data_IF_677182413345
#
_entry.id   IF_677182413345
#
_cell.length_a   1.000
_cell.length_b   1.000
_cell.length_c   1.000
_cell.angle_alpha   90.00
_cell.angle_beta   90.00
_cell.angle_gamma   90.00
#
_symmetry.space_group_name_H-M   'P 1'
#
loop_
_entity.id
_entity.type
_entity.pdbx_description
1 polymer ?
#
# COMPACT_ATOMS: atom_id res chain seq x y z
N UNK A 1 40.01 11.86 -7.01
CA UNK A 1 39.23 10.36 -6.59
C UNK A 1 37.83 10.93 -7.57
N UNK A 2 37.58 10.29 -8.41
CA UNK A 2 36.41 10.30 -9.27
C UNK A 2 35.53 9.52 -8.23
N UNK A 3 34.21 9.80 -7.99
CA UNK A 3 33.14 9.33 -7.47
C UNK A 3 32.08 8.73 -8.35
N UNK A 4 32.63 7.26 -7.89
CA UNK A 4 31.61 6.02 -9.15
C UNK A 4 30.39 6.65 -8.57
N UNK A 5 29.05 7.73 -8.31
CA UNK A 5 27.70 7.42 -8.24
C UNK A 5 27.34 8.36 -8.90
N UNK A 6 26.63 7.97 -10.49
CA UNK A 6 25.56 8.52 -10.90
C UNK A 6 24.03 8.09 -10.22
N UNK A 7 24.09 9.74 -10.26
CA UNK A 7 22.42 9.97 -10.09
C UNK A 7 21.71 9.50 -8.69
N UNK A 8 21.42 10.71 -7.92
CA UNK A 8 21.09 10.17 -6.48
C UNK A 8 20.29 9.11 -6.67
N UNK A 9 20.33 8.09 -5.93
CA UNK A 9 19.49 7.01 -5.59
C UNK A 9 18.29 7.07 -5.41
N UNK A 10 16.98 7.06 -5.98
CA UNK A 10 15.63 7.09 -5.70
C UNK A 10 15.47 6.45 -4.57
N UNK A 11 14.72 7.17 -3.12
CA UNK A 11 14.41 6.60 -2.07
C UNK A 11 14.10 5.78 -2.17
N UNK A 12 14.02 4.32 -2.28
CA UNK A 12 12.77 2.70 -2.38
C UNK A 12 11.77 3.60 -1.28
N UNK A 13 10.98 3.48 -1.94
CA UNK A 13 9.31 4.02 -0.80
C UNK A 13 8.93 2.47 -0.62
N UNK A 14 7.85 2.18 0.13
CA UNK A 14 6.97 1.06 0.40
C UNK A 14 5.44 1.62 -0.33
N UNK A 15 4.69 0.45 -0.05
CA UNK A 15 3.43 0.77 -0.89
C UNK A 15 2.84 -0.34 0.74
N UNK A 16 1.50 0.23 1.05
CA UNK A 16 0.48 -0.36 1.81
C UNK A 16 -0.15 -1.22 0.97
N UNK A 17 -0.37 -2.39 1.45
CA UNK A 17 -1.90 -3.31 1.04
C UNK A 17 -2.75 -3.04 2.13
N UNK A 18 -3.90 -2.93 2.02
CA UNK A 18 -5.27 -3.01 2.80
C UNK A 18 -5.82 -4.23 2.22
N UNK A 19 -6.61 -4.54 2.92
CA UNK A 19 -7.28 -5.97 2.50
C UNK A 19 -8.56 -6.76 4.09
N UNK A 20 -9.51 -6.31 3.11
CA UNK A 20 -10.89 -6.73 4.04
C UNK A 20 -11.44 -8.45 3.80
N UNK A 21 -11.27 -8.66 5.06
CA UNK A 21 -11.54 -10.83 5.25
C UNK A 21 -12.73 -10.20 6.13
N UNK A 22 -13.45 -11.44 4.85
CA UNK A 22 -15.06 -12.08 5.42
C UNK A 22 -14.47 -13.40 6.54
N UNK A 23 -15.25 -13.15 7.75
CA UNK A 23 -14.76 -13.62 8.87
C UNK A 23 -15.09 -15.03 9.03
N UNK A 24 -16.01 -15.49 8.47
CA UNK A 24 -16.76 -16.66 8.54
C UNK A 24 -15.74 -17.61 7.35
N UNK A 25 -15.56 -17.00 6.18
CA UNK A 25 -14.68 -18.30 4.88
C UNK A 25 -13.17 -18.03 5.44
N UNK A 26 -12.65 -16.79 5.68
CA UNK A 26 -11.14 -16.50 5.40
C UNK A 26 -10.86 -15.63 4.29
N UNK A 27 -11.73 -15.54 3.56
CA UNK A 27 -11.67 -15.39 2.14
C UNK A 27 -11.67 -13.64 1.96
N UNK A 28 -10.38 -13.17 1.49
CA UNK A 28 -10.40 -11.62 0.68
C UNK A 28 -11.33 -10.95 0.05
N UNK A 29 -12.27 -10.08 0.53
CA UNK A 29 -13.36 -9.65 -0.06
C UNK A 29 -13.18 -8.44 -0.88
N UNK A 30 -12.18 -7.53 -0.16
CA UNK A 30 -11.77 -6.34 -0.86
C UNK A 30 -10.28 -6.24 -0.54
N UNK A 31 -9.23 -5.47 -1.41
CA UNK A 31 -7.98 -4.82 -1.41
C UNK A 31 -7.76 -3.59 -1.81
N UNK A 32 -7.07 -2.68 -1.20
CA UNK A 32 -6.39 -1.70 -1.97
C UNK A 32 -5.14 -1.17 -1.66
N UNK A 33 -4.23 -1.09 -2.65
CA UNK A 33 -2.89 -0.77 -2.64
C UNK A 33 -2.60 0.76 -2.55
N UNK A 34 -2.23 1.52 -1.44
CA UNK A 34 -1.72 2.57 -1.27
C UNK A 34 -0.20 3.03 -1.07
N UNK A 35 0.18 4.31 -1.24
CA UNK A 35 1.66 5.21 -1.14
C UNK A 35 1.20 4.62 0.60
N UNK A 36 2.46 4.95 0.94
CA UNK A 36 2.85 4.38 2.85
C UNK A 36 2.56 5.91 3.86
N UNK A 37 2.78 6.90 3.04
CA UNK A 37 1.75 8.09 3.56
C UNK A 37 0.32 8.31 4.01
N UNK A 38 -0.73 6.87 3.05
CA UNK A 38 -2.27 6.55 3.24
C UNK A 38 -1.62 5.73 4.71
N UNK A 39 -2.98 6.67 5.62
CA UNK A 39 -3.46 5.93 6.96
C UNK A 39 -4.82 4.98 6.74
N UNK A 40 -4.93 3.92 7.48
CA UNK A 40 -6.28 3.32 7.63
C UNK A 40 -7.44 4.04 7.00
N UNK A 41 -8.18 5.02 8.26
CA UNK A 41 -9.00 6.05 8.14
C UNK A 41 -8.98 6.59 6.42
N UNK A 42 -7.84 6.87 5.93
CA UNK A 42 -8.31 6.97 4.59
C UNK A 42 -8.47 6.52 3.13
N UNK A 43 -7.85 5.11 3.44
CA UNK A 43 -8.11 3.74 2.61
C UNK A 43 -9.62 3.37 3.00
N UNK A 44 -10.05 3.83 3.97
CA UNK A 44 -11.55 3.16 4.25
C UNK A 44 -12.75 3.23 3.24
N UNK A 45 -12.58 4.38 3.19
CA UNK A 45 -13.69 4.73 1.90
C UNK A 45 -13.36 3.13 0.36
N UNK A 46 -12.38 3.57 -0.09
CA UNK A 46 -12.34 2.60 -1.39
C UNK A 46 -11.98 1.19 -0.79
N UNK A 47 -11.54 1.00 0.42
CA UNK A 47 -12.25 -0.67 0.77
C UNK A 47 -13.77 -1.27 0.74
N UNK A 48 -14.58 -0.31 1.54
CA UNK A 48 -16.00 -0.53 1.84
C UNK A 48 -16.95 -0.08 -0.10
N UNK A 49 -15.92 0.47 -0.48
CA UNK A 49 -16.97 0.75 -2.19
C UNK A 49 -16.28 -0.91 -2.76
N UNK A 50 -16.12 -1.65 -2.25
CA UNK A 50 -15.64 -2.76 -3.63
C UNK A 50 -16.46 -4.09 -2.92
N UNK A 51 -16.93 -3.99 -1.76
CA UNK A 51 -18.22 -4.89 -0.97
C UNK A 51 -19.94 -4.34 -1.10
#
# INVERSE_FOLDING_TARGET
>A
MSEKHGLPKSRKTWRKLHIGLDPGSGHIVTSNLTTEHVGDPGALPELLAQV
#
